data_IF_301042711015
#
_entry.id   IF_301042711015
#
_cell.length_a   1.000
_cell.length_b   1.000
_cell.length_c   1.000
_cell.angle_alpha   90.00
_cell.angle_beta   90.00
_cell.angle_gamma   90.00
#
_symmetry.space_group_name_H-M   'P 1'
#
loop_
_entity.id
_entity.type
_entity.pdbx_description
1 polymer ?
#
# COMPACT_ATOMS: atom_id res chain seq x y z
N UNK A 1 -11.20 18.64 -18.25
CA UNK A 1 -11.91 17.43 -17.88
C UNK A 1 -10.20 17.00 -16.88
N UNK A 2 -10.87 16.30 -15.79
CA UNK A 2 -9.93 16.28 -14.70
C UNK A 2 -9.45 14.83 -14.60
N UNK A 3 -9.73 14.04 -15.69
CA UNK A 3 -9.25 13.14 -15.97
C UNK A 3 -7.93 13.46 -17.05
N UNK A 4 -7.92 14.52 -17.75
CA UNK A 4 -6.94 15.09 -18.39
C UNK A 4 -5.37 15.21 -18.03
N UNK A 5 -5.46 16.26 -17.08
CA UNK A 5 -4.48 16.58 -15.84
C UNK A 5 -3.78 15.45 -15.07
N UNK A 6 -4.53 14.75 -14.67
CA UNK A 6 -3.92 13.46 -13.96
C UNK A 6 -3.43 12.42 -15.42
N UNK A 7 -4.12 11.97 -15.76
CA UNK A 7 -3.09 11.23 -17.45
C UNK A 7 -1.84 11.70 -17.63
N UNK A 8 -2.02 13.45 -17.48
CA UNK A 8 -0.43 13.87 -17.95
C UNK A 8 0.80 13.31 -16.69
N UNK A 9 0.46 13.51 -16.10
CA UNK A 9 0.91 13.41 -14.73
C UNK A 9 1.14 11.73 -14.67
N UNK A 10 0.60 10.98 -14.52
CA UNK A 10 0.95 9.81 -15.03
C UNK A 10 1.80 9.01 -16.15
N UNK A 11 1.67 9.82 -17.23
CA UNK A 11 2.70 9.28 -18.59
C UNK A 11 3.93 9.94 -18.00
N UNK A 12 4.13 11.35 -17.77
CA UNK A 12 5.05 11.89 -17.59
C UNK A 12 6.04 10.73 -16.65
N UNK A 13 5.54 10.04 -15.64
CA UNK A 13 6.27 9.40 -14.28
C UNK A 13 6.48 8.26 -15.10
N UNK A 14 6.27 7.47 -15.45
CA UNK A 14 5.87 6.24 -16.24
C UNK A 14 7.58 6.16 -17.30
N UNK A 15 7.05 7.22 -18.21
CA UNK A 15 7.87 7.50 -19.69
C UNK A 15 9.08 8.25 -19.14
N UNK A 16 9.37 8.63 -18.26
CA UNK A 16 10.91 9.01 -17.21
C UNK A 16 11.32 8.27 -17.05
N UNK A 17 10.71 6.96 -16.13
CA UNK A 17 11.48 5.97 -16.11
C UNK A 17 12.19 4.71 -17.04
N UNK A 18 11.44 5.20 -18.07
CA UNK A 18 12.00 4.48 -19.69
C UNK A 18 10.74 3.14 -19.88
N UNK A 19 9.68 3.54 -19.06
CA UNK A 19 8.52 2.28 -19.55
C UNK A 19 7.23 2.67 -20.58
N UNK A 20 7.08 1.82 -21.28
CA UNK A 20 6.04 2.04 -21.94
C UNK A 20 4.57 1.67 -21.63
N UNK A 21 3.77 2.45 -22.28
CA UNK A 21 2.43 2.32 -21.17
C UNK A 21 1.39 1.78 -22.86
N UNK A 22 0.99 1.05 -22.52
CA UNK A 22 0.04 0.16 -23.78
C UNK A 22 -1.28 1.19 -23.98
N UNK A 23 -1.97 1.30 -22.58
CA UNK A 23 -3.10 2.04 -22.96
C UNK A 23 -3.67 2.41 -20.82
N UNK A 24 -5.16 2.73 -20.83
CA UNK A 24 -5.54 3.19 -20.21
C UNK A 24 -7.20 2.08 -20.16
N UNK A 25 -7.67 2.09 -19.31
CA UNK A 25 -8.94 1.41 -19.04
C UNK A 25 -9.83 1.40 -17.69
N UNK A 26 -10.96 2.22 -18.16
CA UNK A 26 -12.05 2.37 -17.22
C UNK A 26 -12.52 0.67 -16.78
N UNK A 27 -12.44 1.08 -15.53
CA UNK A 27 -12.97 -0.34 -15.08
C UNK A 27 -14.31 -0.33 -14.74
N UNK A 28 -15.23 -1.31 -15.34
CA UNK A 28 -16.30 -1.53 -15.55
C UNK A 28 -17.01 -1.83 -13.95
N UNK A 29 -17.69 -0.85 -13.42
CA UNK A 29 -18.45 -0.99 -12.51
C UNK A 29 -20.02 -1.00 -12.36
N UNK A 30 -20.79 -1.83 -11.34
CA UNK A 30 -22.47 -1.45 -11.28
C UNK A 30 -22.18 -0.72 -10.03
N UNK A 31 -22.92 0.52 -10.50
CA UNK A 31 -23.39 1.33 -9.38
C UNK A 31 -24.63 1.06 -8.25
N UNK A 32 -25.18 0.41 -8.80
CA UNK A 32 -26.58 0.04 -8.72
C UNK A 32 -26.82 -1.11 -7.13
N UNK A 33 -25.30 -1.28 -6.80
CA UNK A 33 -25.96 -2.30 -5.36
C UNK A 33 -25.11 -1.56 -4.72
N UNK A 34 -24.73 -0.39 -4.76
CA UNK A 34 -24.25 0.69 -3.76
C UNK A 34 -24.86 1.20 -2.35
N UNK A 35 -24.90 1.35 -1.66
CA UNK A 35 -25.85 2.28 -0.27
C UNK A 35 -25.06 3.95 -0.81
N UNK A 36 -26.42 5.10 -0.90
CA UNK A 36 -26.42 5.72 -0.89
C UNK A 36 -25.20 6.93 -0.32
N UNK A 37 -24.99 6.91 0.77
CA UNK A 37 -23.12 7.17 1.14
C UNK A 37 -21.94 6.89 0.58
N UNK A 38 -22.02 5.46 0.16
CA UNK A 38 -20.69 5.23 -0.84
C UNK A 38 -20.54 5.33 -2.02
N UNK A 39 -22.22 5.68 -2.59
CA UNK A 39 -22.01 6.17 -4.30
C UNK A 39 -21.36 7.65 -4.55
N UNK A 40 -22.12 8.13 -3.20
CA UNK A 40 -22.15 10.07 -2.99
C UNK A 40 -20.49 10.09 -2.91
N UNK A 41 -19.56 9.53 -3.07
CA UNK A 41 -18.69 9.44 -2.53
C UNK A 41 -17.63 8.47 -3.46
N UNK A 42 -18.06 7.96 -4.42
CA UNK A 42 -17.30 7.11 -5.34
C UNK A 42 -16.54 7.65 -6.46
N UNK A 43 -15.21 7.24 -6.48
CA UNK A 43 -14.38 7.52 -7.06
C UNK A 43 -14.43 7.22 -8.55
N UNK A 44 -14.20 7.76 -9.73
CA UNK A 44 -13.52 7.08 -11.02
C UNK A 44 -12.40 5.70 -10.82
N UNK A 45 -12.61 4.84 -11.02
CA UNK A 45 -11.84 3.74 -11.22
C UNK A 45 -11.20 3.48 -12.28
N UNK A 46 -9.77 3.97 -12.53
CA UNK A 46 -8.85 3.18 -13.69
C UNK A 46 -7.81 2.18 -13.41
N UNK A 47 -7.38 1.71 -14.64
CA UNK A 47 -6.17 0.80 -14.41
C UNK A 47 -5.53 1.48 -15.67
N UNK A 48 -3.78 1.05 -15.30
CA UNK A 48 -3.06 1.82 -16.18
C UNK A 48 -2.18 0.49 -16.97
N UNK A 49 -1.88 0.57 -17.62
CA UNK A 49 -1.17 -0.67 -18.36
C UNK A 49 0.41 -0.78 -19.05
N UNK A 50 1.17 -0.97 -18.25
CA UNK A 50 2.47 -0.57 -18.16
C UNK A 50 3.24 -1.88 -18.62
N UNK A 51 4.28 -1.55 -19.86
CA UNK A 51 4.87 -2.75 -19.97
C UNK A 51 6.47 -2.67 -19.67
N UNK A 52 7.26 -4.12 -18.84
CA UNK A 52 8.45 -4.15 -18.43
C UNK A 52 8.92 -3.82 -19.98
N UNK A 53 9.33 -2.46 -20.07
CA UNK A 53 10.33 -2.25 -21.76
C UNK A 53 11.57 -2.30 -21.76
N UNK A 54 12.24 -2.29 -20.67
CA UNK A 54 13.32 -2.42 -20.51
C UNK A 54 13.62 -3.80 -19.83
N UNK A 55 13.16 -4.85 -19.61
CA UNK A 55 13.84 -6.22 -19.54
C UNK A 55 14.18 -6.23 -17.65
N UNK A 56 14.02 -5.68 -17.32
CA UNK A 56 14.48 -5.59 -15.93
C UNK A 56 14.05 -6.89 -14.90
N UNK A 57 14.48 -7.43 -14.07
CA UNK A 57 13.76 -8.45 -13.54
C UNK A 57 12.63 -7.84 -12.16
N UNK A 58 11.61 -8.96 -11.84
CA UNK A 58 10.22 -8.83 -11.57
C UNK A 58 10.64 -8.18 -10.49
N UNK A 59 11.80 -8.33 -9.35
CA UNK A 59 11.52 -7.52 -8.16
C UNK A 59 12.21 -6.00 -8.28
N UNK A 60 13.00 -5.82 -9.49
CA UNK A 60 13.51 -4.60 -9.89
C UNK A 60 12.33 -3.90 -10.01
N UNK A 61 11.30 -4.22 -11.59
CA UNK A 61 10.18 -4.17 -11.75
C UNK A 61 9.37 -3.64 -10.62
N UNK A 62 8.73 -4.22 -9.86
CA UNK A 62 8.41 -4.08 -8.41
C UNK A 62 8.92 -2.82 -8.05
N UNK A 63 10.12 -3.04 -7.58
CA UNK A 63 10.09 -1.39 -7.00
C UNK A 63 10.30 0.01 -7.96
N UNK A 64 10.86 -0.35 -8.99
CA UNK A 64 10.63 0.82 -10.31
C UNK A 64 9.28 1.45 -10.39
N UNK A 65 8.24 0.52 -10.20
CA UNK A 65 6.83 0.62 -10.26
C UNK A 65 6.18 1.62 -8.89
N UNK A 66 7.12 0.76 -7.54
CA UNK A 66 7.23 1.69 -6.28
C UNK A 66 7.32 3.02 -6.58
N UNK A 67 8.59 3.09 -6.78
CA UNK A 67 8.80 4.85 -7.45
C UNK A 67 8.12 5.32 -8.18
N UNK A 68 7.85 5.13 -8.95
CA UNK A 68 6.58 5.81 -10.05
C UNK A 68 5.49 5.69 -9.37
N UNK A 69 4.70 4.94 -8.51
CA UNK A 69 3.59 5.42 -7.46
C UNK A 69 4.07 6.77 -6.96
N UNK A 70 4.99 6.61 -5.88
CA UNK A 70 5.50 7.97 -5.35
C UNK A 70 5.71 9.17 -6.07
N UNK A 71 5.99 8.89 -7.29
CA UNK A 71 6.51 10.48 -8.14
C UNK A 71 5.09 10.49 -8.46
N UNK A 72 4.04 9.77 -9.24
CA UNK A 72 2.75 10.41 -9.50
C UNK A 72 2.08 10.71 -8.11
N UNK A 73 1.55 10.22 -6.81
CA UNK A 73 1.28 10.71 -5.59
C UNK A 73 1.70 12.07 -5.48
N UNK A 74 3.12 12.51 -5.27
CA UNK A 74 3.89 13.91 -4.74
C UNK A 74 3.77 14.63 -6.14
N UNK A 75 3.66 14.26 -7.47
CA UNK A 75 2.89 15.42 -8.57
C UNK A 75 1.90 15.23 -8.36
N UNK A 76 0.96 14.58 -8.34
CA UNK A 76 -0.74 15.21 -8.08
C UNK A 76 -1.17 15.87 -6.96
N UNK A 77 -0.38 15.81 -5.58
CA UNK A 77 -0.40 16.53 -4.56
C UNK A 77 -0.01 17.98 -4.85
N UNK A 78 0.85 18.02 -5.82
CA UNK A 78 1.66 19.50 -5.98
C UNK A 78 0.76 20.34 -6.84
N UNK A 79 0.44 19.38 -7.67
CA UNK A 79 -0.74 19.89 -8.61
C UNK A 79 -2.26 20.64 -8.22
N UNK A 80 -2.32 19.79 -6.71
CA UNK A 80 -3.37 20.42 -6.18
C UNK A 80 -4.67 19.06 -6.52
N UNK A 81 -4.51 17.81 -6.77
CA UNK A 81 -5.28 16.67 -6.98
C UNK A 81 -5.39 16.32 -5.57
N UNK A 82 -6.43 16.41 -4.90
CA UNK A 82 -6.06 15.82 -3.56
C UNK A 82 -6.49 14.60 -3.17
N UNK A 83 -7.58 14.12 -4.40
CA UNK A 83 -8.18 12.90 -4.65
C UNK A 83 -7.71 11.31 -5.32
N UNK A 84 -6.35 11.90 -5.86
CA UNK A 84 -5.91 10.81 -5.91
C UNK A 84 -5.20 9.69 -5.86
N UNK A 85 -5.78 8.28 -5.23
CA UNK A 85 -5.26 7.33 -4.98
C UNK A 85 -5.03 6.08 -5.99
N UNK A 86 -3.74 5.86 -5.72
CA UNK A 86 -3.29 4.77 -6.44
C UNK A 86 -3.67 3.24 -5.34
N UNK A 87 -4.52 2.20 -5.65
CA UNK A 87 -4.68 1.13 -4.61
C UNK A 87 -3.53 0.10 -5.06
N UNK A 88 -3.03 -0.25 -6.60
CA UNK A 88 -2.11 -0.75 -6.37
C UNK A 88 -1.26 -0.21 -8.02
N UNK A 89 -0.06 -0.41 -7.54
CA UNK A 89 1.20 -0.21 -9.32
C UNK A 89 1.78 -1.50 -9.12
N UNK A 90 1.46 -2.67 -9.26
CA UNK A 90 2.18 -3.80 -9.58
C UNK A 90 2.22 -4.86 -10.82
N UNK A 91 3.36 -5.40 -11.12
CA UNK A 91 3.42 -6.83 -11.75
C UNK A 91 2.58 -8.09 -11.22
N UNK A 92 2.50 -8.06 -9.97
CA UNK A 92 2.06 -9.34 -8.96
C UNK A 92 0.93 -9.42 -8.91
N UNK A 93 0.57 -8.05 -8.29
CA UNK A 93 -0.94 -8.59 -7.65
C UNK A 93 -1.55 -7.05 -8.21
N UNK A 94 -3.02 -7.24 -7.88
CA UNK A 94 -4.16 -6.10 -8.13
C UNK A 94 -5.27 -6.42 -7.05
N UNK A 95 -5.67 -5.11 -6.69
CA UNK A 95 -6.22 -4.69 -5.80
C UNK A 95 -8.02 -3.97 -5.99
N UNK A 96 -8.68 -4.83 -5.66
CA UNK A 96 -10.25 -4.43 -5.91
C UNK A 96 -10.83 -4.26 -4.58
N UNK A 97 -11.28 -2.87 -4.87
CA UNK A 97 -11.86 -2.70 -2.77
C UNK A 97 -12.54 -0.91 -3.06
N UNK A 98 -13.35 -1.00 -2.17
CA UNK A 98 -13.94 0.22 -1.84
C UNK A 98 -15.35 0.29 -0.54
N UNK A 99 -15.57 1.06 -0.44
CA UNK A 99 -16.98 1.01 0.25
C UNK A 99 -18.09 0.62 0.05
N UNK A 100 -18.35 -1.18 0.33
CA UNK A 100 -19.56 -1.80 0.06
C UNK A 100 -19.41 -3.36 0.97
N UNK A 101 -20.34 -3.99 1.10
CA UNK A 101 -20.49 -5.01 1.57
C UNK A 101 -19.74 -6.34 0.91
N UNK A 102 -19.38 -7.32 1.74
CA UNK A 102 -19.11 -8.44 0.89
C UNK A 102 -19.51 -9.01 -0.07
N UNK A 103 -20.53 -9.45 -0.22
CA UNK A 103 -21.42 -10.00 -0.97
C UNK A 103 -21.59 -9.22 -2.25
N UNK A 104 -21.40 -7.60 -2.25
CA UNK A 104 -21.30 -6.73 -3.17
C UNK A 104 -20.21 -6.37 -4.35
N UNK A 105 -18.88 -6.86 -3.93
CA UNK A 105 -17.82 -7.02 -4.50
C UNK A 105 -18.10 -7.15 -5.80
N UNK A 106 -18.20 -8.44 -5.94
CA UNK A 106 -18.28 -9.06 -7.45
C UNK A 106 -19.90 -8.69 -8.17
N UNK A 107 -20.77 -8.10 -7.43
CA UNK A 107 -21.26 -7.54 -8.63
C UNK A 107 -21.07 -6.21 -8.51
N UNK A 108 -20.05 -4.90 -7.97
CA UNK A 108 -20.01 -3.99 -8.51
C UNK A 108 -18.39 -4.05 -9.50
N UNK A 109 -17.79 -5.40 -9.38
CA UNK A 109 -16.95 -4.98 -10.29
C UNK A 109 -16.63 -6.44 -10.99
N UNK A 110 -17.51 -6.28 -12.06
CA UNK A 110 -18.28 -7.64 -13.22
C UNK A 110 -16.44 -8.61 -13.40
N UNK A 111 -15.80 -7.32 -13.84
CA UNK A 111 -14.08 -8.24 -13.40
C UNK A 111 -14.15 -9.46 -12.99
N UNK A 112 -14.53 -9.36 -11.50
CA UNK A 112 -13.78 -10.24 -10.34
C UNK A 112 -15.31 -11.70 -10.92
N UNK A 113 -16.09 -11.93 -11.75
CA UNK A 113 -16.81 -12.90 -12.37
C UNK A 113 -16.64 -12.97 -13.68
N UNK A 114 -15.22 -12.38 -14.27
CA UNK A 114 -15.07 -13.31 -15.57
C UNK A 114 -13.74 -14.48 -15.70
N UNK A 115 -14.24 -15.54 -15.95
CA UNK A 115 -13.77 -16.70 -16.42
C UNK A 115 -12.42 -16.68 -16.76
N UNK A 116 -11.97 -15.80 -17.48
CA UNK A 116 -10.61 -15.23 -17.57
C UNK A 116 -9.56 -14.99 -16.44
N UNK A 117 -10.62 -14.16 -15.28
CA UNK A 117 -9.60 -13.51 -14.16
C UNK A 117 -9.51 -14.70 -12.98
N UNK A 118 -8.30 -15.26 -13.62
CA UNK A 118 -7.75 -16.51 -12.64
C UNK A 118 -6.43 -15.61 -11.50
N UNK A 119 -6.62 -16.26 -10.77
CA UNK A 119 -5.52 -15.92 -9.42
C UNK A 119 -5.40 -16.86 -8.72
N UNK A 120 -3.86 -17.54 -8.01
CA UNK A 120 -3.73 -18.54 -7.30
C UNK A 120 -4.11 -18.31 -6.05
N UNK A 121 -4.53 -17.22 -5.47
CA UNK A 121 -4.90 -16.81 -4.05
C UNK A 121 -5.30 -15.32 -3.64
N UNK A 122 -6.13 -15.36 -3.06
CA UNK A 122 -7.22 -14.28 -2.69
C UNK A 122 -6.70 -13.80 -1.21
N UNK A 123 -6.70 -12.23 -1.36
CA UNK A 123 -6.81 -11.90 0.38
C UNK A 123 -7.93 -10.76 -0.13
N UNK A 124 -8.59 -10.89 1.25
CA UNK A 124 -9.98 -10.12 1.62
C UNK A 124 -10.13 -9.81 2.75
N UNK A 125 -10.75 -8.41 2.92
CA UNK A 125 -11.23 -8.18 3.98
C UNK A 125 -12.48 -7.08 4.01
N UNK A 126 -13.25 -7.49 5.11
CA UNK A 126 -14.75 -6.95 5.21
C UNK A 126 -14.63 -5.73 5.96
N UNK A 127 -13.67 -5.35 6.99
CA UNK A 127 -14.25 -4.12 7.59
C UNK A 127 -13.53 -2.77 7.38
N UNK A 128 -13.42 -1.99 7.79
CA UNK A 128 -13.01 -1.12 7.72
C UNK A 128 -11.91 -0.47 9.38
N UNK A 129 -10.75 -0.26 9.16
CA UNK A 129 -9.83 0.37 10.90
C UNK A 129 -11.26 1.49 11.28
N UNK A 130 -11.59 0.42 12.76
CA UNK A 130 -12.45 1.10 13.48
C UNK A 130 -11.84 2.61 14.36
N UNK A 131 -10.78 3.44 14.02
CA UNK A 131 -10.30 4.65 14.40
C UNK A 131 -10.22 5.80 13.07
N UNK A 132 -11.00 5.14 12.22
CA UNK A 132 -11.09 5.91 11.20
C UNK A 132 -12.37 6.41 10.22
N UNK A 133 -12.96 7.25 9.75
CA UNK A 133 -14.27 7.18 9.31
C UNK A 133 -14.05 6.65 8.46
N UNK A 134 -14.34 5.66 7.63
CA UNK A 134 -14.63 5.18 6.29
C UNK A 134 -14.52 5.69 4.99
N UNK A 135 -13.72 5.38 4.37
CA UNK A 135 -12.95 6.25 3.05
C UNK A 135 -12.74 5.24 1.89
N UNK A 136 -13.13 5.47 0.92
CA UNK A 136 -12.85 4.45 -0.33
C UNK A 136 -11.45 3.77 -0.64
N UNK A 137 -10.64 4.77 -0.22
CA UNK A 137 -8.95 4.53 -0.58
C UNK A 137 -8.55 3.82 0.74
N UNK A 138 -8.93 3.91 1.96
CA UNK A 138 -8.97 3.44 3.06
C UNK A 138 -9.55 2.20 3.21
N UNK A 139 -10.30 1.51 2.65
CA UNK A 139 -10.79 0.30 2.53
C UNK A 139 -9.25 -0.73 2.41
N UNK A 140 -9.31 -1.80 3.31
CA UNK A 140 -8.85 -3.00 3.10
C UNK A 140 -8.90 -3.92 1.91
N UNK A 141 -8.25 -4.72 1.40
CA UNK A 141 -6.94 -4.94 1.71
C UNK A 141 -6.17 -3.55 1.22
N UNK A 142 -4.78 -3.45 1.60
CA UNK A 142 -4.22 -2.34 1.53
C UNK A 142 -3.25 -2.90 0.31
N UNK A 143 -1.67 -2.51 0.12
CA UNK A 143 -0.85 -2.77 -0.93
C UNK A 143 -0.09 -4.17 -0.58
N UNK A 144 -0.05 -4.48 0.81
CA UNK A 144 1.13 -5.65 0.90
C UNK A 144 0.24 -6.64 2.17
N UNK A 145 -0.94 -5.86 2.84
CA UNK A 145 -1.03 -6.75 3.93
C UNK A 145 -3.08 -6.16 4.57
N UNK A 146 -3.84 -7.53 5.35
CA UNK A 146 -5.11 -6.99 5.21
C UNK A 146 -4.61 -7.63 6.77
N UNK A 147 -5.45 -7.23 8.09
CA UNK A 147 -5.04 -7.84 9.38
C UNK A 147 -6.35 -6.84 9.87
N UNK A 148 -6.66 -7.61 10.78
CA UNK A 148 -7.94 -7.51 12.06
C UNK A 148 -6.96 -6.66 12.91
N UNK A 149 -5.76 -6.53 13.37
CA UNK A 149 -5.42 -6.29 14.78
C UNK A 149 -5.53 -4.46 14.88
N UNK A 150 -5.65 -4.24 15.76
CA UNK A 150 -5.40 -3.42 16.53
C UNK A 150 -4.07 -2.27 17.04
N UNK A 151 -3.65 -1.25 16.77
CA UNK A 151 -2.26 -0.22 16.45
C UNK A 151 -2.36 0.36 17.29
N UNK A 152 -2.67 0.28 18.25
CA UNK A 152 -2.53 1.50 20.13
C UNK A 152 -1.56 2.76 19.71
N UNK A 153 -0.66 2.66 19.52
CA UNK A 153 0.68 3.76 19.67
C UNK A 153 1.22 4.33 18.32
N UNK A 154 0.26 4.29 17.05
CA UNK A 154 0.21 4.97 15.93
C UNK A 154 0.85 6.65 15.56
N UNK A 155 0.57 7.90 16.70
CA UNK A 155 1.86 8.78 17.03
C UNK A 155 3.05 8.31 16.62
N UNK A 156 3.52 7.59 18.27
CA UNK A 156 4.84 7.34 18.18
C UNK A 156 5.24 6.60 17.07
N UNK A 157 4.65 6.14 16.76
CA UNK A 157 5.40 5.16 15.56
C UNK A 157 5.73 6.07 14.15
N UNK A 158 4.51 6.68 13.59
CA UNK A 158 4.59 7.69 12.96
C UNK A 158 5.91 9.16 12.95
N UNK A 159 5.96 9.17 14.17
CA UNK A 159 6.84 10.03 14.64
C UNK A 159 8.48 9.73 14.59
N UNK A 160 8.33 8.35 14.94
CA UNK A 160 9.22 7.40 14.54
C UNK A 160 9.96 7.58 13.28
N UNK A 161 9.78 6.95 12.77
CA UNK A 161 9.37 6.53 11.14
C UNK A 161 9.64 8.42 10.23
N UNK A 162 9.17 9.39 10.74
CA UNK A 162 9.63 10.94 10.58
C UNK A 162 10.96 11.10 10.99
N UNK A 163 11.67 10.82 11.40
CA UNK A 163 12.99 11.07 12.05
C UNK A 163 13.59 10.25 11.41
N UNK A 164 13.44 8.61 11.32
CA UNK A 164 14.03 7.78 10.58
C UNK A 164 14.37 8.53 9.09
N UNK A 165 13.27 8.81 7.98
CA UNK A 165 13.31 9.49 7.20
C UNK A 165 14.11 10.25 6.57
N UNK A 166 14.78 11.41 7.09
CA UNK A 166 15.61 12.34 7.24
C UNK A 166 16.96 11.77 6.88
N UNK A 167 17.21 10.84 7.79
CA UNK A 167 18.82 9.84 7.52
C UNK A 167 18.60 8.54 6.18
N UNK A 168 17.13 8.26 5.70
CA UNK A 168 17.10 7.32 5.41
C UNK A 168 18.07 6.97 3.97
N UNK A 169 18.53 6.49 4.09
CA UNK A 169 19.36 5.72 2.40
C UNK A 169 19.26 4.77 2.15
N UNK A 170 18.95 4.00 1.01
CA UNK A 170 18.72 2.92 0.72
C UNK A 170 19.96 2.58 -0.97
N UNK A 171 20.61 1.48 -0.60
CA UNK A 171 21.34 1.42 -1.77
C UNK A 171 20.06 0.99 -3.33
N UNK A 172 19.33 0.57 -2.45
CA UNK A 172 17.96 -0.53 -3.63
C UNK A 172 17.67 0.55 -4.59
N UNK A 173 17.35 1.92 -3.92
CA UNK A 173 16.74 2.88 -4.70
C UNK A 173 17.66 4.45 -4.98
N UNK A 174 19.04 4.24 -4.40
CA UNK A 174 19.84 4.91 -4.50
C UNK A 174 19.74 6.82 -4.68
N UNK A 175 19.88 7.11 -5.97
CA UNK A 175 19.20 8.51 -6.06
C UNK A 175 17.87 8.33 -5.80
N UNK A 176 17.02 7.81 -6.29
CA UNK A 176 15.34 7.60 -6.20
C UNK A 176 15.22 7.69 -4.50
N UNK A 177 16.26 7.60 -3.41
CA UNK A 177 15.58 7.70 -2.26
C UNK A 177 14.47 8.49 -1.61
N UNK A 178 14.60 10.02 -2.13
CA UNK A 178 13.77 11.03 -2.10
C UNK A 178 12.56 10.83 -2.43
N UNK A 179 12.03 10.41 -3.19
CA UNK A 179 10.93 10.16 -4.61
C UNK A 179 9.63 9.48 -3.74
N UNK A 180 10.18 8.36 -2.76
CA UNK A 180 9.81 7.69 -1.78
C UNK A 180 9.43 8.58 -0.65
N UNK A 181 9.61 9.33 -0.57
CA UNK A 181 9.40 9.72 1.40
C UNK A 181 8.13 11.24 1.09
N UNK A 182 7.25 11.24 1.35
CA UNK A 182 7.61 10.33 3.14
C UNK A 182 6.80 9.40 2.92
N UNK A 183 6.99 8.33 3.99
CA UNK A 183 7.04 6.91 3.38
C UNK A 183 5.37 6.34 3.83
N UNK A 184 5.07 7.13 4.86
CA UNK A 184 3.61 7.10 5.51
C UNK A 184 2.74 8.99 4.99
N UNK A 185 2.00 8.15 4.04
CA UNK A 185 1.20 9.54 3.28
C UNK A 185 0.42 10.20 4.75
N UNK A 186 0.26 11.17 4.17
CA UNK A 186 -0.92 11.87 5.02
C UNK A 186 -2.32 11.69 5.18
N UNK A 187 -3.01 11.59 6.21
CA UNK A 187 -4.08 11.10 6.40
C UNK A 187 -4.13 9.69 6.54
N UNK A 188 -3.32 8.42 6.41
CA UNK A 188 -3.60 7.71 6.80
C UNK A 188 -3.83 6.89 7.83
N UNK A 189 -4.32 5.92 7.50
CA UNK A 189 -4.82 5.19 8.91
C UNK A 189 -3.45 4.34 9.40
N UNK A 190 -4.04 3.78 11.43
CA UNK A 190 -2.93 2.83 11.29
C UNK A 190 -2.48 1.76 10.39
N UNK A 191 -3.14 1.09 9.99
CA UNK A 191 -3.44 0.09 9.40
C UNK A 191 -2.45 0.45 7.74
N UNK A 192 -2.85 1.33 7.15
CA UNK A 192 -2.71 2.49 5.94
C UNK A 192 -0.74 2.81 6.06
N UNK A 193 -0.72 3.10 7.10
CA UNK A 193 0.54 3.65 7.50
C UNK A 193 1.56 2.47 7.87
N UNK A 194 0.99 1.04 8.77
CA UNK A 194 1.75 0.21 8.85
C UNK A 194 2.09 -0.88 7.30
N UNK A 195 1.17 -0.78 6.06
CA UNK A 195 1.24 -1.64 4.90
C UNK A 195 2.09 -0.08 4.28
N UNK A 196 2.47 0.86 4.06
CA UNK A 196 3.56 2.05 3.76
C UNK A 196 4.45 1.72 4.24
N UNK A 197 5.17 1.24 5.07
CA UNK A 197 6.34 0.95 5.78
C UNK A 197 6.70 -0.39 5.58
N UNK A 198 5.69 -1.11 5.77
CA UNK A 198 6.10 -3.15 5.46
C UNK A 198 6.52 -2.51 3.49
N UNK A 199 5.73 -2.22 2.58
CA UNK A 199 5.99 -2.23 1.13
C UNK A 199 7.39 -1.31 1.24
N UNK A 200 7.71 -0.48 1.99
CA UNK A 200 8.71 0.23 1.80
C UNK A 200 9.96 -0.31 2.14
N UNK A 201 10.22 -1.31 3.21
CA UNK A 201 10.99 -2.13 3.58
C UNK A 201 11.31 -3.29 2.81
N UNK A 202 10.14 -3.96 2.16
CA UNK A 202 10.31 -4.30 0.89
C UNK A 202 10.36 -4.20 -0.25
N UNK A 203 10.26 -3.27 -0.66
CA UNK A 203 11.10 -2.83 -2.26
C UNK A 203 12.47 -2.21 -2.19
N UNK A 204 12.77 -1.96 -0.54
CA UNK A 204 14.30 -2.20 -0.15
C UNK A 204 14.83 -3.32 -0.16
N UNK A 205 14.58 -4.54 -0.50
CA UNK A 205 15.39 -5.42 -0.67
C UNK A 205 15.45 -6.20 0.56
N UNK A 206 14.45 -6.03 1.78
CA UNK A 206 13.87 -6.73 2.96
C UNK A 206 12.71 -8.03 2.24
N UNK A 207 13.21 -9.65 2.77
CA UNK A 207 11.86 -10.29 2.56
C UNK A 207 10.85 -10.05 3.33
N UNK A 208 9.70 -10.26 3.03
CA UNK A 208 8.65 -9.79 3.49
C UNK A 208 8.48 -10.47 4.81
N UNK A 209 8.77 -11.94 5.18
CA UNK A 209 9.02 -12.04 6.46
C UNK A 209 9.79 -11.56 7.41
N UNK A 210 10.83 -10.97 6.89
CA UNK A 210 11.95 -10.30 7.82
C UNK A 210 11.48 -9.05 7.77
N UNK A 211 10.32 -8.34 6.68
CA UNK A 211 9.81 -7.13 7.03
C UNK A 211 8.76 -6.84 7.87
N UNK A 212 8.01 -8.31 7.92
CA UNK A 212 6.72 -8.58 9.39
C UNK A 212 7.56 -8.77 10.45
N UNK A 213 8.55 -9.29 10.74
CA UNK A 213 8.98 -9.92 12.26
C UNK A 213 10.00 -8.35 12.75
N UNK A 214 10.72 -7.55 11.60
CA UNK A 214 11.05 -5.64 12.06
C UNK A 214 9.33 -4.89 12.74
N UNK A 215 8.59 -5.00 12.28
CA UNK A 215 7.30 -4.37 12.37
C UNK A 215 6.40 -4.79 13.07
N UNK A 216 6.56 -6.31 13.35
CA UNK A 216 5.33 -7.01 14.26
C UNK A 216 5.92 -7.74 14.95
N UNK A 217 6.66 -7.52 16.19
CA UNK A 217 6.89 -8.33 17.17
C UNK A 217 5.99 -9.34 17.88
N UNK A 218 6.37 -10.34 18.11
CA UNK A 218 5.43 -11.60 18.71
C UNK A 218 5.35 -10.78 20.19
N UNK A 219 4.13 -11.34 20.28
CA UNK A 219 3.74 -10.88 21.97
C UNK A 219 4.18 -11.40 23.43
N UNK A 220 4.82 -10.36 24.01
CA UNK A 220 5.34 -10.74 25.33
C UNK A 220 4.59 -11.66 26.40
N UNK A 221 3.50 -12.41 25.29
CA UNK A 221 2.77 -13.64 26.56
C UNK A 221 3.57 -14.06 27.40
N UNK A 222 2.70 -15.10 28.39
CA UNK A 222 3.84 -16.12 29.07
C UNK A 222 4.27 -17.35 28.70
N UNK A 223 3.26 -17.36 27.35
CA UNK A 223 3.86 -18.32 26.25
C UNK A 223 5.26 -17.93 25.57
N UNK A 224 5.40 -16.70 25.12
CA UNK A 224 6.97 -15.74 24.36
C UNK A 224 8.27 -16.22 25.56
N UNK A 225 8.06 -16.89 27.18
CA UNK A 225 8.99 -17.55 27.63
C UNK A 225 9.68 -18.44 27.25
N UNK A 226 8.32 -19.54 26.43
CA UNK A 226 8.69 -20.74 26.18
C UNK A 226 9.71 -20.42 24.72
N UNK A 227 9.59 -19.62 23.91
CA UNK A 227 10.39 -19.16 22.60
C UNK A 227 12.02 -19.38 23.50
N UNK A 228 12.70 -20.05 21.47
CA UNK A 228 14.23 -20.40 22.15
C UNK A 228 14.95 -18.55 22.62
N UNK A 229 15.92 -18.62 22.95
CA UNK A 229 16.59 -17.64 23.53
C UNK A 229 16.85 -16.41 22.09
N UNK A 230 17.46 -17.30 21.55
CA UNK A 230 17.85 -16.67 20.07
C UNK A 230 17.07 -15.97 19.12
N UNK A 231 15.56 -16.18 19.36
CA UNK A 231 14.00 -15.59 18.98
C UNK A 231 14.05 -13.94 19.78
N UNK A 232 14.03 -14.58 21.17
CA UNK A 232 13.73 -13.80 22.08
C UNK A 232 15.05 -12.34 21.76
N UNK A 233 15.99 -12.76 21.69
CA UNK A 233 17.16 -11.93 21.45
C UNK A 233 16.88 -11.06 20.09
N UNK A 234 16.31 -11.66 18.86
CA UNK A 234 16.31 -11.25 17.22
C UNK A 234 14.99 -9.67 17.82
N UNK A 235 13.66 -10.16 18.49
CA UNK A 235 13.03 -9.52 18.50
C UNK A 235 13.02 -8.35 19.97
N UNK A 236 13.84 -8.86 20.38
CA UNK A 236 14.58 -7.60 21.20
C UNK A 236 15.25 -6.37 20.49
N UNK A 237 16.14 -6.76 19.95
CA UNK A 237 17.12 -5.87 18.92
C UNK A 237 16.43 -4.88 18.07
N UNK A 238 15.24 -5.98 17.57
CA UNK A 238 14.58 -5.81 16.25
C UNK A 238 13.56 -4.69 16.70
N UNK A 239 12.66 -4.81 17.46
CA UNK A 239 11.64 -4.34 18.14
C UNK A 239 11.86 -2.63 18.77
N UNK A 240 12.77 -3.26 18.99
CA UNK A 240 13.83 -1.75 20.48
C UNK A 240 14.49 -0.89 19.12
N UNK A 241 14.59 -1.19 18.02
CA UNK A 241 15.01 -0.24 16.93
C UNK A 241 14.22 0.37 16.21
N UNK A 242 13.13 -0.30 15.98
CA UNK A 242 12.11 -0.49 14.69
C UNK A 242 10.97 0.03 14.82
N UNK A 243 10.38 0.67 15.79
CA UNK A 243 8.65 1.22 15.37
C UNK A 243 7.69 0.49 16.80
N UNK A 244 8.23 -0.10 17.73
CA UNK A 244 7.78 -0.38 18.83
C UNK A 244 8.05 -0.11 19.94
N UNK A 245 7.22 0.72 20.43
CA UNK A 245 7.16 1.39 21.90
C UNK A 245 6.75 -0.32 22.84
N UNK A 246 7.32 -0.79 23.60
CA UNK A 246 6.88 -1.41 24.57
C UNK A 246 5.16 -1.17 25.34
N UNK A 247 4.70 -1.86 24.75
CA UNK A 247 3.01 -1.83 25.16
C UNK A 247 3.43 -2.03 27.15
N UNK A 248 3.58 -0.97 27.46
CA UNK A 248 3.47 -0.91 29.42
C UNK A 248 1.89 -1.81 29.43
N UNK A 249 2.32 -2.48 29.80
CA UNK A 249 1.00 -3.21 31.21
C UNK A 249 -0.02 -2.10 31.33
#
# INVERSE_FOLDING_TARGET
NPSSAASDVYKRQVLRMGYYIYGWRHVPVKIDCLGEKANATRPEIEQILISNSKGVDEDTFERELYVIRRRIEKSASRAGVSQLYLASLSCRSIIYKGMMLAEQVAVFYPDLCDERFTSSFAIYHQRYSTNTFPQWWLAQPFRMLAHNGEINTLKGNVNWMKSHEIRMASSAFGEMADDIKPIIPGGSSDSAALDAVFEALVRAGRSAPMAKTMLIPESWSKQAKELPQSWRDMYSSVSYTHLTLPTTD
#
